data_IF_481404979786
#
_entry.id   IF_481404979786
#
_cell.length_a   1.000
_cell.length_b   1.000
_cell.length_c   1.000
_cell.angle_alpha   90.00
_cell.angle_beta   90.00
_cell.angle_gamma   90.00
#
_symmetry.space_group_name_H-M   'P 1'
#
loop_
_entity.id
_entity.type
_entity.pdbx_description
1 polymer ?
#
# COMPACT_ATOMS: atom_id res chain seq x y z
N UNK A 1 -22.55 -19.11 34.12
CA UNK A 1 -23.33 -18.71 34.20
C UNK A 1 -22.72 -16.80 34.51
N UNK A 2 -22.43 -16.32 32.82
CA UNK A 2 -21.87 -14.65 33.52
C UNK A 2 -22.80 -14.15 34.76
N UNK A 3 -22.22 -13.48 35.53
CA UNK A 3 -22.45 -12.45 36.81
C UNK A 3 -23.05 -11.70 35.63
N UNK A 4 -22.34 -10.83 34.53
CA UNK A 4 -23.10 -9.81 33.93
C UNK A 4 -23.26 -10.74 32.65
N UNK A 5 -24.61 -10.76 32.50
CA UNK A 5 -24.99 -11.40 31.12
C UNK A 5 -24.75 -10.73 29.81
N UNK A 6 -25.10 -9.19 30.39
CA UNK A 6 -25.21 -8.22 29.58
C UNK A 6 -24.61 -7.83 28.61
N UNK A 7 -23.00 -8.10 29.57
CA UNK A 7 -21.76 -7.82 29.03
C UNK A 7 -21.12 -9.34 27.55
N UNK A 8 -22.17 -10.56 27.81
CA UNK A 8 -21.44 -11.02 27.04
C UNK A 8 -21.53 -10.85 25.35
N UNK A 9 -22.50 -9.94 24.80
CA UNK A 9 -22.31 -9.67 23.50
C UNK A 9 -21.40 -9.18 23.43
N UNK A 10 -21.09 -7.75 24.25
CA UNK A 10 -20.02 -7.10 24.12
C UNK A 10 -18.36 -7.58 23.99
N UNK A 11 -18.51 -8.26 24.98
CA UNK A 11 -17.64 -9.44 24.76
C UNK A 11 -16.98 -10.32 23.35
N UNK A 12 -17.83 -11.03 23.03
CA UNK A 12 -18.24 -11.25 22.13
C UNK A 12 -18.09 -10.74 20.83
N UNK A 13 -18.68 -9.32 20.87
CA UNK A 13 -18.28 -8.53 19.43
C UNK A 13 -16.99 -8.31 19.44
N UNK A 14 -16.24 -7.95 20.18
CA UNK A 14 -14.59 -7.53 20.66
C UNK A 14 -13.88 -8.50 20.28
N UNK A 15 -14.18 -10.13 20.73
CA UNK A 15 -13.15 -10.94 19.99
C UNK A 15 -13.44 -11.17 18.57
N UNK A 16 -14.64 -11.13 18.49
CA UNK A 16 -14.76 -10.99 16.62
C UNK A 16 -14.35 -10.18 16.00
N UNK A 17 -14.30 -8.48 16.42
CA UNK A 17 -13.36 -7.82 15.41
C UNK A 17 -11.63 -7.67 15.69
N UNK A 18 -11.37 -8.48 17.10
CA UNK A 18 -9.89 -8.80 17.58
C UNK A 18 -9.50 -9.93 16.57
N UNK A 19 -10.46 -10.69 16.04
CA UNK A 19 -10.14 -11.87 15.05
C UNK A 19 -10.09 -11.55 13.52
N UNK A 20 -11.31 -10.90 12.71
CA UNK A 20 -11.26 -9.86 11.84
C UNK A 20 -9.87 -8.92 11.28
N UNK A 21 -9.92 -8.43 12.46
CA UNK A 21 -8.50 -7.76 12.29
C UNK A 21 -7.06 -8.22 11.79
N UNK A 22 -6.69 -9.52 12.76
CA UNK A 22 -5.91 -10.85 12.71
C UNK A 22 -5.96 -11.18 11.33
N UNK A 23 -7.30 -11.51 10.82
CA UNK A 23 -7.64 -12.39 9.72
C UNK A 23 -7.35 -11.49 8.13
N UNK A 24 -7.94 -10.56 8.37
CA UNK A 24 -7.35 -9.07 7.11
C UNK A 24 -5.84 -9.10 7.59
N UNK A 25 -4.74 -8.83 8.63
CA UNK A 25 -3.19 -8.55 8.48
C UNK A 25 -3.15 -9.74 8.06
N UNK A 26 -3.24 -11.10 8.08
CA UNK A 26 -2.58 -12.73 7.68
C UNK A 26 -2.60 -12.44 6.56
N UNK A 27 -4.26 -11.98 6.06
CA UNK A 27 -3.86 -11.90 4.26
C UNK A 27 -3.43 -10.84 4.19
N UNK A 28 -3.35 -9.64 4.19
CA UNK A 28 -1.88 -8.61 3.74
C UNK A 28 -0.49 -9.14 3.75
N UNK A 29 -0.37 -9.93 5.06
CA UNK A 29 1.04 -10.48 4.51
C UNK A 29 1.00 -11.26 3.49
N UNK A 30 0.53 -12.44 2.90
CA UNK A 30 0.16 -13.06 1.93
C UNK A 30 0.04 -12.01 0.66
N UNK A 31 -0.49 -11.33 0.52
CA UNK A 31 -0.34 -10.58 -0.90
C UNK A 31 0.85 -9.50 -0.62
N UNK A 32 1.87 -9.09 0.63
CA UNK A 32 2.94 -8.43 0.22
C UNK A 32 4.19 -9.99 -0.07
N UNK A 33 3.93 -10.66 0.60
CA UNK A 33 5.02 -12.02 -0.10
C UNK A 33 4.47 -12.28 -1.35
N UNK A 34 3.80 -12.37 -2.38
CA UNK A 34 2.74 -12.63 -3.66
C UNK A 34 3.58 -11.38 -4.52
N UNK A 35 3.68 -10.29 -3.61
CA UNK A 35 4.13 -9.17 -4.29
C UNK A 35 5.62 -9.05 -4.58
N UNK A 36 6.25 -9.36 -3.36
CA UNK A 36 7.93 -9.52 -3.19
C UNK A 36 8.37 -11.04 -4.96
N UNK A 37 7.76 -11.89 -4.60
CA UNK A 37 8.12 -12.95 -5.78
C UNK A 37 7.59 -12.26 -7.33
N UNK A 38 6.97 -11.46 -6.89
CA UNK A 38 6.54 -11.27 -8.58
C UNK A 38 7.44 -9.19 -9.13
N UNK A 39 8.17 -8.78 -8.12
CA UNK A 39 9.29 -7.80 -8.01
C UNK A 39 10.50 -8.69 -8.50
N UNK A 40 10.70 -9.92 -7.90
CA UNK A 40 11.80 -10.38 -8.29
C UNK A 40 12.09 -11.20 -9.43
N UNK A 41 10.74 -11.95 -10.20
CA UNK A 41 10.45 -12.19 -11.30
C UNK A 41 10.60 -10.94 -12.31
N UNK A 42 10.08 -9.80 -11.92
CA UNK A 42 10.32 -8.65 -12.67
C UNK A 42 11.30 -8.20 -13.12
N UNK A 43 12.25 -7.63 -11.76
CA UNK A 43 13.95 -7.82 -12.19
C UNK A 43 14.09 -8.53 -12.73
N UNK A 44 14.51 -9.58 -13.08
CA UNK A 44 14.86 -10.53 -13.52
C UNK A 44 14.82 -10.20 -15.15
N UNK A 45 13.79 -10.17 -15.50
CA UNK A 45 13.35 -9.64 -17.05
C UNK A 45 13.42 -8.66 -17.39
N UNK A 46 13.87 -7.27 -16.44
CA UNK A 46 14.72 -5.79 -16.49
C UNK A 46 15.41 -6.00 -17.12
N UNK A 47 16.19 -6.82 -16.51
CA UNK A 47 17.83 -7.22 -16.61
C UNK A 47 18.13 -7.72 -17.84
N UNK A 48 17.09 -8.45 -18.33
CA UNK A 48 17.00 -9.12 -20.11
C UNK A 48 16.64 -7.74 -21.14
N UNK A 49 15.86 -6.83 -20.51
CA UNK A 49 15.79 -5.86 -21.15
C UNK A 49 17.02 -4.74 -21.47
N UNK A 50 17.36 -4.68 -20.35
CA UNK A 50 18.54 -4.12 -20.21
C UNK A 50 19.47 -4.29 -20.97
N UNK A 51 20.25 -5.56 -21.08
CA UNK A 51 21.23 -5.97 -21.80
C UNK A 51 20.62 -6.28 -23.27
N UNK A 52 18.99 -6.78 -23.83
CA UNK A 52 18.70 -6.76 -25.02
C UNK A 52 19.29 -5.03 -25.48
N UNK A 53 19.15 -4.08 -25.13
CA UNK A 53 19.45 -2.67 -25.01
C UNK A 53 20.73 -2.07 -25.33
N UNK A 54 21.47 -3.26 -24.89
CA UNK A 54 23.28 -3.12 -24.78
C UNK A 54 24.29 -2.76 -23.42
N UNK A 55 23.03 -2.74 -22.51
CA UNK A 55 23.58 -2.44 -20.70
C UNK A 55 23.98 -3.76 -20.56
N UNK A 56 25.11 -3.79 -19.41
CA UNK A 56 25.26 -4.60 -18.72
C UNK A 56 24.89 -5.15 -17.72
N UNK A 57 23.57 -4.44 -17.43
CA UNK A 57 23.08 -4.47 -15.86
C UNK A 57 22.11 -3.77 -16.26
N UNK A 58 20.75 -4.37 -15.32
CA UNK A 58 20.01 -3.03 -15.12
C UNK A 58 20.04 -1.88 -14.45
N UNK A 59 20.60 -2.01 -13.98
CA UNK A 59 21.46 -0.46 -13.10
C UNK A 59 21.90 0.24 -14.27
N UNK A 60 23.12 0.08 -15.06
CA UNK A 60 23.21 0.98 -15.69
C UNK A 60 22.58 1.07 -17.23
N UNK A 61 21.45 1.02 -17.15
CA UNK A 61 20.36 0.74 -18.00
C UNK A 61 19.16 2.12 -17.25
N UNK A 62 19.10 2.11 -16.33
CA UNK A 62 18.36 3.05 -15.47
C UNK A 62 19.18 4.65 -14.80
N UNK A 63 20.26 3.91 -14.90
CA UNK A 63 21.31 5.59 -14.88
C UNK A 63 21.46 5.83 -16.10
N UNK A 64 21.56 5.10 -17.33
CA UNK A 64 21.46 6.07 -18.27
C UNK A 64 19.76 6.86 -18.60
N UNK A 65 19.16 6.50 -18.70
CA UNK A 65 17.76 6.54 -18.44
C UNK A 65 17.50 8.03 -17.63
N UNK A 66 18.34 7.98 -16.43
CA UNK A 66 18.23 9.46 -15.59
C UNK A 66 18.95 10.57 -16.44
N UNK A 67 19.62 10.60 -17.75
CA UNK A 67 20.26 11.39 -18.50
C UNK A 67 19.08 11.69 -18.91
N UNK A 68 17.29 11.84 -19.45
CA UNK A 68 16.31 12.47 -19.69
C UNK A 68 15.75 13.03 -18.91
N UNK A 69 15.78 12.73 -17.53
CA UNK A 69 15.25 13.56 -16.29
C UNK A 69 15.58 15.20 -16.61
N UNK A 70 14.62 16.03 -15.58
CA UNK A 70 14.97 17.10 -15.29
C UNK A 70 15.80 17.22 -13.76
N UNK A 71 16.66 18.21 -13.56
CA UNK A 71 17.42 18.05 -12.71
C UNK A 71 16.98 17.75 -11.20
N UNK A 72 15.53 18.52 -11.15
CA UNK A 72 14.65 17.89 -9.98
C UNK A 72 14.25 16.59 -9.88
N UNK A 73 13.69 16.08 -10.99
CA UNK A 73 13.25 14.54 -11.36
C UNK A 73 14.56 14.06 -11.00
N UNK A 74 15.36 14.23 -11.09
CA UNK A 74 17.12 13.30 -11.03
C UNK A 74 17.01 13.35 -9.32
N UNK A 75 17.26 14.37 -8.92
CA UNK A 75 17.50 14.53 -7.28
C UNK A 75 16.16 14.02 -6.87
N UNK A 76 15.43 14.10 -6.68
CA UNK A 76 13.88 13.11 -5.98
C UNK A 76 14.13 12.15 -6.31
N UNK A 77 14.51 10.83 -7.32
CA UNK A 77 14.75 9.79 -7.85
C UNK A 77 16.37 9.35 -7.17
N UNK A 78 17.39 10.31 -6.86
CA UNK A 78 18.75 9.71 -6.11
C UNK A 78 18.32 10.01 -4.73
N UNK A 79 17.38 10.91 -4.46
CA UNK A 79 16.93 10.73 -2.70
C UNK A 79 16.11 9.86 -2.46
N UNK A 80 15.02 9.42 -3.16
CA UNK A 80 14.99 7.79 -2.93
C UNK A 80 15.46 6.75 -3.25
N UNK A 81 16.48 6.78 -3.81
CA UNK A 81 17.56 5.77 -3.65
C UNK A 81 18.46 5.24 -2.69
N UNK A 82 18.49 6.98 -2.41
CA UNK A 82 19.54 6.55 -0.91
C UNK A 82 18.52 6.36 0.03
N UNK A 83 17.42 6.84 0.21
CA UNK A 83 16.67 6.56 1.21
C UNK A 83 15.81 5.19 1.95
N UNK A 84 15.99 4.65 0.57
CA UNK A 84 15.95 3.38 0.72
C UNK A 84 16.23 2.12 0.56
N UNK A 85 17.33 1.96 -0.35
CA UNK A 85 18.30 0.86 -0.63
C UNK A 85 19.22 0.28 0.52
N UNK A 86 18.95 1.04 1.76
CA UNK A 86 19.63 0.30 3.43
C UNK A 86 18.65 -0.10 4.01
N UNK A 87 17.52 0.38 3.77
CA UNK A 87 16.17 0.11 4.82
C UNK A 87 15.47 -1.44 4.37
N UNK A 88 15.41 -2.15 3.49
CA UNK A 88 15.22 -3.50 2.98
C UNK A 88 15.49 -4.15 1.97
N UNK A 89 15.91 -5.05 2.01
CA UNK A 89 16.33 -5.51 0.42
C UNK A 89 15.49 -5.89 -0.56
N UNK A 90 14.01 -6.22 0.46
CA UNK A 90 12.94 -6.37 -0.66
C UNK A 90 12.70 -4.83 -1.47
N UNK A 91 12.71 -3.93 -0.81
CA UNK A 91 11.89 -2.69 -0.92
C UNK A 91 13.30 -1.85 -1.97
N UNK A 92 14.51 -2.29 -2.00
CA UNK A 92 15.15 -2.18 -2.87
C UNK A 92 15.07 -2.70 -4.28
N UNK A 93 15.00 -4.09 -4.11
CA UNK A 93 14.19 -4.69 -5.63
C UNK A 93 13.28 -4.37 -6.11
N UNK A 94 11.95 -4.05 -5.40
CA UNK A 94 10.79 -3.30 -5.72
C UNK A 94 11.28 -1.90 -6.64
N UNK A 95 12.13 -1.01 -5.90
CA UNK A 95 12.50 0.25 -6.01
C UNK A 95 13.03 -0.24 -7.95
N UNK A 96 14.41 -0.81 -7.54
CA UNK A 96 15.04 -0.98 -9.24
C UNK A 96 14.43 -1.43 -10.44
N UNK A 97 13.39 -2.45 -9.59
CA UNK A 97 11.90 -2.81 -10.88
C UNK A 97 11.46 -2.03 -11.78
N UNK A 98 10.91 -0.83 -10.34
CA UNK A 98 9.98 0.00 -11.25
C UNK A 98 11.14 1.37 -11.56
N UNK A 99 12.43 1.46 -11.17
CA UNK A 99 13.51 2.24 -11.72
C UNK A 99 13.51 2.13 -13.59
N UNK A 100 13.70 0.45 -12.99
CA UNK A 100 13.73 -0.07 -14.60
C UNK A 100 12.58 0.14 -15.87
N UNK A 101 11.19 0.22 -15.11
CA UNK A 101 10.14 0.47 -15.97
C UNK A 101 10.02 1.74 -16.33
N UNK A 102 10.61 2.66 -15.63
CA UNK A 102 10.90 4.08 -16.41
C UNK A 102 11.68 4.01 -17.25
N UNK A 103 12.85 3.57 -17.40
CA UNK A 103 14.30 3.65 -18.00
C UNK A 103 13.35 2.87 -18.93
N UNK A 104 12.77 2.21 -19.22
CA UNK A 104 12.06 1.57 -20.45
C UNK A 104 11.09 2.78 -21.38
N UNK A 105 10.19 3.27 -20.57
CA UNK A 105 9.20 4.30 -21.02
C UNK A 105 10.55 5.30 -21.73
N UNK A 106 11.40 5.76 -20.64
CA UNK A 106 12.05 6.86 -21.44
C UNK A 106 13.11 6.49 -22.32
N UNK A 107 13.77 5.57 -22.51
CA UNK A 107 14.93 4.88 -23.67
C UNK A 107 13.55 4.72 -24.49
N UNK A 108 12.81 4.14 -24.89
CA UNK A 108 12.21 3.76 -26.21
C UNK A 108 11.36 5.33 -26.77
N UNK A 109 12.13 6.33 -26.67
CA UNK A 109 11.44 8.07 -27.17
C UNK A 109 10.06 8.05 -27.37
N UNK A 110 9.03 7.03 -27.43
CA UNK A 110 7.89 7.59 -27.93
C UNK A 110 6.59 7.05 -26.60
N UNK A 111 7.27 7.32 -25.14
CA UNK A 111 6.57 7.82 -23.86
C UNK A 111 6.84 8.61 -22.74
N UNK A 112 7.39 9.46 -23.55
CA UNK A 112 7.71 10.55 -22.20
C UNK A 112 6.45 10.70 -21.77
N UNK A 113 5.37 10.68 -22.20
CA UNK A 113 4.04 10.88 -21.65
C UNK A 113 3.76 9.58 -20.69
N UNK A 114 4.40 8.35 -20.50
CA UNK A 114 4.39 7.17 -19.33
C UNK A 114 5.64 7.84 -18.35
N UNK A 115 6.54 8.24 -19.12
CA UNK A 115 7.25 8.79 -17.81
C UNK A 115 6.31 9.74 -16.96
N UNK A 116 5.87 10.42 -17.23
CA UNK A 116 5.00 11.64 -16.32
C UNK A 116 3.55 10.87 -15.97
N UNK A 117 2.52 10.62 -16.69
CA UNK A 117 1.69 9.56 -16.03
C UNK A 117 1.81 8.64 -14.79
N UNK A 118 3.44 7.74 -15.11
CA UNK A 118 3.53 6.62 -14.36
C UNK A 118 4.32 7.41 -13.04
N UNK A 119 4.82 8.20 -12.84
CA UNK A 119 5.48 9.29 -12.00
C UNK A 119 4.52 9.13 -10.76
N UNK A 120 3.42 9.60 -10.93
CA UNK A 120 2.33 10.04 -10.02
C UNK A 120 1.61 8.68 -9.17
N UNK A 121 1.28 7.63 -10.32
CA UNK A 121 0.96 6.55 -10.04
C UNK A 121 1.87 5.81 -9.06
N UNK A 122 3.12 5.99 -9.83
CA UNK A 122 4.28 5.26 -9.35
C UNK A 122 4.33 5.40 -7.65
N UNK A 123 4.56 6.86 -7.48
CA UNK A 123 4.74 7.17 -5.83
C UNK A 123 3.58 7.31 -5.06
N UNK A 124 2.80 6.88 -5.46
CA UNK A 124 1.48 6.06 -4.60
C UNK A 124 1.71 4.39 -5.16
N UNK A 125 1.81 4.10 -5.44
CA UNK A 125 2.47 2.27 -5.63
C UNK A 125 3.27 2.36 -4.45
N UNK A 126 4.55 2.84 -4.56
CA UNK A 126 5.37 2.55 -3.49
C UNK A 126 5.23 3.65 -2.43
N UNK A 127 4.76 4.76 -2.32
CA UNK A 127 4.17 5.30 -0.78
C UNK A 127 3.54 3.86 -0.22
N UNK A 128 2.40 3.63 -0.65
CA UNK A 128 1.09 2.15 -0.12
C UNK A 128 2.33 1.12 -0.36
N UNK A 129 3.37 0.96 -0.53
CA UNK A 129 4.39 -0.70 -0.77
C UNK A 129 4.90 -0.35 0.59
N UNK A 130 5.32 0.73 1.02
CA UNK A 130 6.11 0.85 2.30
C UNK A 130 4.99 1.02 3.12
N UNK A 131 4.18 1.64 3.40
CA UNK A 131 3.15 1.26 4.64
C UNK A 131 2.91 -0.21 4.59
N UNK A 132 2.42 -1.31 3.53
CA UNK A 132 2.32 -2.73 4.20
C UNK A 132 3.48 -3.09 4.41
N UNK A 133 4.92 -2.67 4.04
CA UNK A 133 5.94 -2.77 4.46
C UNK A 133 5.99 -2.92 5.44
N UNK A 134 5.69 -1.68 6.21
CA UNK A 134 5.57 -0.66 7.40
C UNK A 134 4.73 -1.84 8.48
N UNK A 135 3.76 -2.34 7.78
CA UNK A 135 2.74 -2.78 8.62
C UNK A 135 3.36 -4.39 9.29
N UNK A 136 3.70 -5.33 8.11
CA UNK A 136 4.33 -6.23 7.95
C UNK A 136 5.58 -6.19 9.13
N UNK A 137 6.41 -5.39 9.21
CA UNK A 137 7.65 -5.11 10.06
C UNK A 137 7.34 -4.80 11.29
N UNK A 138 6.20 -3.71 11.71
CA UNK A 138 5.16 -3.57 12.92
C UNK A 138 4.65 -4.98 13.41
N UNK A 139 3.94 -5.73 12.31
CA UNK A 139 3.72 -7.00 13.50
C UNK A 139 5.25 -8.12 13.58
N UNK A 140 6.01 -7.97 13.13
CA UNK A 140 6.98 -8.61 13.55
C UNK A 140 7.77 -8.03 14.64
N UNK A 141 7.33 -6.74 15.21
CA UNK A 141 7.97 -6.50 16.26
C UNK A 141 9.48 -5.69 15.76
N UNK A 142 9.44 -5.17 14.65
CA UNK A 142 10.96 -4.34 14.01
C UNK A 142 10.31 -3.00 13.78
N UNK A 143 10.09 -2.26 14.61
CA UNK A 143 9.20 -0.83 14.87
C UNK A 143 10.05 -0.06 14.57
N UNK A 144 11.63 0.37 14.64
CA UNK A 144 12.21 1.45 14.02
C UNK A 144 12.26 1.04 12.41
N UNK A 145 12.04 -0.23 11.69
CA UNK A 145 12.08 -0.17 10.00
C UNK A 145 10.64 0.26 10.07
N UNK A 146 9.50 -0.22 10.03
CA UNK A 146 8.06 -0.01 10.33
C UNK A 146 8.47 1.58 10.11
N UNK A 147 8.55 2.50 11.14
CA UNK A 147 8.48 3.51 11.46
C UNK A 147 8.96 4.61 10.03
N UNK A 148 10.30 4.00 10.00
CA UNK A 148 11.01 4.62 8.67
C UNK A 148 10.31 4.66 7.69
N UNK A 149 9.65 2.96 7.04
CA UNK A 149 9.13 2.31 5.52
C UNK A 149 7.91 3.53 5.98
N UNK A 150 6.46 3.85 7.09
CA UNK A 150 5.88 4.47 7.15
C UNK A 150 6.12 5.88 6.78
N UNK A 151 7.22 6.28 7.24
CA UNK A 151 7.75 7.85 7.10
C UNK A 151 8.17 8.44 5.75
N UNK A 152 8.84 7.15 5.20
CA UNK A 152 9.26 7.34 4.04
C UNK A 152 7.91 7.01 2.81
N UNK A 153 7.02 5.97 3.02
CA UNK A 153 5.75 5.78 2.52
C UNK A 153 4.99 7.07 2.15
N UNK A 154 4.82 7.85 3.25
CA UNK A 154 4.19 9.47 3.58
C UNK A 154 4.84 10.86 2.63
N UNK A 155 6.39 9.99 2.45
CA UNK A 155 6.58 11.27 1.93
C UNK A 155 6.91 11.11 0.59
N UNK A 156 6.94 9.91 0.03
CA UNK A 156 6.49 9.13 -1.06
C UNK A 156 5.08 10.23 -1.79
N UNK A 157 4.47 10.04 -0.94
CA UNK A 157 2.97 9.98 -1.26
C UNK A 157 2.64 11.71 -0.93
N UNK A 158 3.18 12.31 -0.45
CA UNK A 158 3.40 13.89 -0.38
C UNK A 158 3.90 14.33 -1.57
N UNK A 159 4.62 14.36 -2.01
CA UNK A 159 5.07 14.74 -3.56
C UNK A 159 4.42 14.66 -4.51
N UNK A 160 3.33 13.29 -4.66
CA UNK A 160 2.32 12.61 -6.18
C UNK A 160 1.10 13.99 -5.16
N UNK A 161 0.98 14.23 -4.29
CA UNK A 161 -0.03 15.31 -3.73
C UNK A 161 0.21 16.66 -4.26
N UNK A 162 1.29 16.50 -4.34
CA UNK A 162 1.76 18.55 -5.36
C UNK A 162 1.29 18.67 -6.71
N UNK A 163 1.72 17.53 -7.91
CA UNK A 163 0.83 17.26 -8.84
C UNK A 163 -0.19 17.04 -9.49
N UNK A 164 -1.16 17.27 -9.10
CA UNK A 164 -2.82 17.66 -8.89
C UNK A 164 -3.31 16.78 -10.32
N UNK A 165 -2.90 15.19 -10.45
CA UNK A 165 -3.84 14.58 -11.45
C UNK A 165 -4.48 13.87 -10.85
N UNK A 166 -3.82 12.88 -10.44
CA UNK A 166 -4.42 11.61 -9.48
C UNK A 166 -4.34 11.87 -7.77
N UNK A 167 -4.18 12.90 -7.21
CA UNK A 167 -3.75 12.91 -6.05
C UNK A 167 -4.77 13.01 -5.03
N UNK A 168 -5.80 14.10 -4.97
CA UNK A 168 -6.38 14.21 -4.60
C UNK A 168 -7.51 13.37 -3.31
N UNK A 169 -8.01 12.38 -4.35
CA UNK A 169 -8.64 11.37 -3.72
C UNK A 169 -8.07 10.41 -3.04
N UNK A 170 -6.90 9.66 -3.80
CA UNK A 170 -6.03 9.02 -3.41
C UNK A 170 -5.25 9.15 -2.19
N UNK A 171 -4.73 10.38 -2.02
CA UNK A 171 -4.61 11.40 -0.43
C UNK A 171 -5.99 11.61 0.06
N UNK A 172 -6.80 11.55 0.34
CA UNK A 172 -8.04 11.74 0.90
C UNK A 172 -7.68 10.42 1.66
N UNK A 173 -7.62 9.02 0.86
CA UNK A 173 -7.98 7.69 1.30
C UNK A 173 -6.66 7.41 2.18
N UNK A 174 -5.73 8.16 2.25
CA UNK A 174 -4.47 8.06 2.67
C UNK A 174 -3.90 9.06 3.79
N UNK A 175 -5.01 9.86 3.85
CA UNK A 175 -4.84 10.79 5.22
C UNK A 175 -4.93 10.03 6.98
N UNK A 176 -5.63 9.16 6.00
CA UNK A 176 -5.43 7.84 7.23
C UNK A 176 -4.05 7.20 7.70
N UNK A 177 -3.56 6.94 6.56
CA UNK A 177 -1.83 6.75 6.63
C UNK A 177 -1.27 7.37 7.38
N UNK A 178 -1.30 9.15 6.63
CA UNK A 178 -0.43 9.97 7.82
C UNK A 178 -0.72 9.78 9.53
N UNK A 179 -1.72 9.55 9.63
CA UNK A 179 -1.98 9.02 11.19
C UNK A 179 -1.74 7.69 11.21
N UNK A 180 -1.52 6.98 10.97
CA UNK A 180 -1.63 5.32 10.80
C UNK A 180 -0.88 4.55 11.05
N UNK A 181 0.59 5.16 10.80
CA UNK A 181 2.11 4.90 11.19
C UNK A 181 2.02 4.31 11.77
N UNK A 182 1.78 4.52 13.04
CA UNK A 182 1.68 4.08 14.75
C UNK A 182 0.45 3.36 14.84
N UNK A 183 -0.67 3.07 14.37
CA UNK A 183 -1.94 2.79 14.49
C UNK A 183 -1.39 1.28 14.47
N UNK A 184 -0.57 0.66 13.39
CA UNK A 184 -0.58 -0.31 13.08
C UNK A 184 0.42 -1.03 13.62
N UNK A 185 1.23 -0.48 14.38
CA UNK A 185 1.40 -0.98 15.52
C UNK A 185 0.82 -1.04 16.64
N UNK A 186 -0.06 -0.47 17.04
CA UNK A 186 -0.78 -0.25 18.21
C UNK A 186 -1.59 -1.56 17.94
N UNK A 187 -2.53 -1.68 16.45
CA UNK A 187 -2.91 -2.51 16.16
C UNK A 187 -2.79 -4.21 16.94
N UNK A 188 -1.23 -4.77 16.89
CA UNK A 188 -1.28 -5.62 17.24
C UNK A 188 -1.08 -6.05 18.94
N UNK A 189 -0.27 -4.99 19.49
CA UNK A 189 -0.64 -4.88 20.96
C UNK A 189 -2.74 -4.54 21.49
N UNK A 190 -3.04 -4.24 20.67
CA UNK A 190 -4.32 -3.96 21.06
C UNK A 190 -5.25 -5.25 21.09
N UNK A 191 -4.93 -6.25 19.58
CA UNK A 191 -5.66 -7.45 19.71
C UNK A 191 -5.45 -7.70 20.95
N UNK A 192 -4.29 -8.23 21.40
CA UNK A 192 -3.84 -8.76 22.60
C UNK A 192 -4.49 -8.76 23.83
N UNK A 193 -4.43 -6.92 24.20
CA UNK A 193 -5.15 -6.16 25.51
C UNK A 193 -6.56 -6.37 24.75
N UNK A 194 -7.21 -6.12 24.10
CA UNK A 194 -8.87 -6.59 24.19
C UNK A 194 -8.91 -7.54 24.55
N UNK A 195 -8.40 -8.92 23.55
CA UNK A 195 -8.99 -10.08 24.41
C UNK A 195 -8.27 -10.58 25.89
N UNK A 196 -7.38 -9.94 26.15
CA UNK A 196 -7.11 -9.43 27.48
C UNK A 196 -8.61 -8.86 28.66
N UNK A 197 -8.98 -7.96 28.08
CA UNK A 197 -10.32 -7.20 28.73
C UNK A 197 -11.66 -8.17 27.91
N UNK A 198 -11.89 -8.81 27.17
CA UNK A 198 -12.93 -9.48 26.99
C UNK A 198 -12.77 -11.02 27.82
N UNK A 199 -11.91 -11.46 28.11
CA UNK A 199 -11.32 -12.71 29.29
C UNK A 199 -11.81 -12.32 30.82
N UNK A 200 -11.59 -11.03 31.08
CA UNK A 200 -11.69 -10.89 32.38
C UNK A 200 -12.91 -10.07 33.14
N UNK A 201 -14.26 -11.02 32.81
CA UNK A 201 -15.68 -10.83 32.73
C UNK A 201 -16.02 -9.99 34.58
N UNK A 202 -15.54 -9.46 34.99
CA UNK A 202 -15.92 -8.63 35.91
C UNK A 202 -16.67 -6.84 36.39
N UNK A 203 -18.15 -6.84 36.43
CA UNK A 203 -18.15 -5.36 37.01
C UNK A 203 -18.93 -4.74 35.67
N UNK A 204 -19.83 -3.79 36.31
CA UNK A 204 -20.23 -2.72 35.46
C UNK A 204 -19.43 -1.76 34.98
N UNK A 205 -17.98 -1.72 35.38
CA UNK A 205 -16.53 -0.66 34.72
C UNK A 205 -16.37 -1.24 33.49
N UNK A 206 -16.51 -2.81 33.15
CA UNK A 206 -16.31 -3.82 32.22
C UNK A 206 -17.23 -2.80 31.00
N UNK A 207 -18.35 -2.25 31.23
CA UNK A 207 -19.35 -1.94 30.01
C UNK A 207 -18.46 -1.09 28.89
N UNK A 208 -18.40 -0.20 29.74
CA UNK A 208 -17.59 0.82 29.59
C UNK A 208 -16.14 0.59 28.63
N UNK A 209 -15.25 0.02 29.19
CA UNK A 209 -14.59 -0.41 28.65
C UNK A 209 -14.40 -0.99 27.34
N UNK A 210 -15.63 -1.95 27.53
CA UNK A 210 -15.81 -2.91 26.20
C UNK A 210 -16.56 -2.14 25.16
N UNK A 211 -17.40 -1.30 25.43
CA UNK A 211 -17.74 -0.21 24.94
C UNK A 211 -16.56 0.39 23.63
N UNK A 212 -15.55 1.30 24.93
CA UNK A 212 -14.45 1.62 24.43
C UNK A 212 -13.89 1.13 23.26
N UNK A 213 -13.42 -0.34 23.89
CA UNK A 213 -12.86 -1.22 23.05
C UNK A 213 -13.76 -1.70 21.36
N UNK A 214 -14.96 -1.43 21.51
CA UNK A 214 -15.78 -1.91 20.16
C UNK A 214 -15.20 -0.48 19.71
N UNK A 215 -15.30 0.47 19.89
CA UNK A 215 -15.17 1.69 19.12
C UNK A 215 -13.99 1.43 18.33
N UNK A 216 -12.90 1.58 19.28
CA UNK A 216 -11.34 1.62 18.56
C UNK A 216 -11.24 0.57 17.65
N UNK A 217 -11.71 -0.77 18.50
CA UNK A 217 -11.44 -2.36 17.25
C UNK A 217 -12.16 -1.82 15.69
N UNK A 218 -13.55 -1.53 16.14
CA UNK A 218 -13.80 -1.10 14.23
C UNK A 218 -13.06 0.43 13.70
N UNK A 219 -12.84 0.71 14.54
CA UNK A 219 -11.73 2.34 13.33
C UNK A 219 -10.67 1.55 13.26
N UNK A 220 -9.75 0.63 13.95
CA UNK A 220 -8.69 0.04 13.67
C UNK A 220 -9.09 -1.27 12.18
N UNK A 221 -10.16 -1.85 12.21
CA UNK A 221 -10.52 -2.51 11.11
C UNK A 221 -11.00 -2.29 10.23
N UNK A 222 -11.53 -0.37 10.27
CA UNK A 222 -11.42 -0.09 9.02
C UNK A 222 -10.21 0.12 8.36
N UNK A 223 -9.80 1.15 9.21
CA UNK A 223 -8.11 1.20 8.40
C UNK A 223 -7.03 -0.21 7.52
N UNK A 224 -6.85 -1.00 8.63
CA UNK A 224 -6.31 -2.17 8.36
C UNK A 224 -7.38 -2.72 6.49
N UNK A 225 -8.65 -2.49 6.86
CA UNK A 225 -9.65 -2.72 6.01
C UNK A 225 -9.01 -2.15 4.44
N UNK A 226 -8.86 -0.75 4.55
CA UNK A 226 -8.97 0.18 4.01
C UNK A 226 -7.11 0.17 2.92
N UNK A 227 -6.20 -0.47 3.87
CA UNK A 227 -4.80 -1.41 3.50
C UNK A 227 -4.83 -1.62 2.40
N UNK A 228 -5.85 -2.97 2.91
CA UNK A 228 -5.89 -4.09 2.04
C UNK A 228 -6.38 -4.01 0.86
N UNK A 229 -7.50 -3.09 0.62
CA UNK A 229 -8.15 -2.98 -0.62
C UNK A 229 -7.21 -1.67 -1.69
N UNK A 230 -6.38 -0.89 -0.92
CA UNK A 230 -5.01 -0.12 -1.33
C UNK A 230 -3.94 -1.12 -1.91
N UNK A 231 -3.60 -2.40 -1.25
CA UNK A 231 -2.86 -3.24 -1.29
C UNK A 231 -3.22 -3.87 -2.67
N UNK A 232 -4.21 -4.85 -2.91
CA UNK A 232 -4.82 -5.48 -4.47
C UNK A 232 -5.34 -4.83 -5.60
N UNK A 233 -5.61 -3.32 -5.17
CA UNK A 233 -5.24 -2.22 -6.47
C UNK A 233 -4.11 -2.16 -7.06
N UNK A 234 -2.95 -2.28 -5.83
CA UNK A 234 -1.36 -2.12 -6.61
C UNK A 234 -0.98 -3.23 -6.96
N UNK A 235 -1.18 -4.49 -6.80
CA UNK A 235 -1.04 -5.72 -7.20
C UNK A 235 -1.14 -6.18 -8.54
N UNK A 236 -3.02 -5.65 -8.60
CA UNK A 236 -3.60 -5.90 -10.02
C UNK A 236 -2.86 -5.02 -11.27
N UNK A 237 -2.60 -4.07 -10.34
CA UNK A 237 -1.75 -2.94 -11.59
C UNK A 237 -0.20 -3.58 -11.78
N UNK A 238 0.50 -3.79 -11.23
CA UNK A 238 1.74 -5.04 -11.07
C UNK A 238 1.55 -5.95 -12.21
N UNK A 239 0.27 -6.70 -11.86
CA UNK A 239 -0.05 -8.07 -13.47
C UNK A 239 -0.26 -6.98 -14.32
N UNK A 240 -0.91 -5.95 -14.88
CA UNK A 240 -1.10 -5.28 -15.77
C UNK A 240 0.76 -4.81 -16.13
N UNK A 241 1.16 -4.10 -15.53
CA UNK A 241 2.75 -3.81 -16.22
C UNK A 241 3.53 -4.93 -16.18
N UNK A 242 3.22 -6.27 -15.96
CA UNK A 242 4.22 -7.25 -16.12
C UNK A 242 3.75 -7.36 -17.43
N UNK A 243 2.46 -7.72 -17.98
CA UNK A 243 1.79 -8.00 -19.31
C UNK A 243 2.48 -7.19 -20.53
N UNK A 244 3.05 -5.80 -20.56
CA UNK A 244 3.38 -4.48 -20.90
C UNK A 244 5.42 -4.84 -21.40
N UNK A 245 5.64 -5.27 -20.08
CA UNK A 245 6.96 -5.71 -19.80
C UNK A 245 7.31 -7.14 -20.97
N UNK A 246 6.48 -7.85 -20.92
CA UNK A 246 6.35 -9.19 -22.26
C UNK A 246 6.11 -8.38 -23.22
N UNK A 247 5.19 -7.64 -23.44
CA UNK A 247 5.13 -7.34 -24.55
C UNK A 247 6.26 -6.56 -25.35
N UNK A 248 6.75 -6.16 -24.68
CA UNK A 248 8.14 -4.99 -24.99
C UNK A 248 9.06 -5.79 -25.18
N UNK A 249 9.19 -6.74 -24.51
CA UNK A 249 10.71 -8.05 -25.07
C UNK A 249 10.48 -9.17 -26.03
N UNK A 250 8.82 -8.70 -26.56
CA UNK A 250 8.60 -9.31 -27.95
C UNK A 250 9.07 -8.63 -28.85
N UNK A 251 8.42 -7.24 -28.86
CA UNK A 251 8.56 -5.91 -29.55
C UNK A 251 10.30 -5.85 -29.82
N UNK A 252 11.13 -5.97 -28.56
CA UNK A 252 12.45 -5.85 -28.38
C UNK A 252 13.26 -6.95 -29.97
N UNK A 253 12.79 -7.75 -29.66
CA UNK A 253 12.74 -9.22 -30.72
C UNK A 253 12.14 -8.52 -32.06
N UNK A 254 11.79 -8.04 -32.24
CA UNK A 254 11.24 -8.10 -33.82
C UNK A 254 11.68 -6.80 -34.47
N UNK A 255 12.16 -5.56 -33.63
CA UNK A 255 13.09 -4.76 -33.68
C UNK A 255 14.29 -4.94 -34.31
N UNK A 256 14.94 -6.12 -33.35
CA UNK A 256 16.47 -6.52 -33.63
C UNK A 256 16.67 -6.96 -34.91
N UNK A 257 15.19 -8.33 -34.97
CA UNK A 257 14.90 -8.79 -36.39
C UNK A 257 14.73 -7.96 -37.96
N UNK A 258 14.25 -6.62 -37.65
CA UNK A 258 14.11 -5.68 -38.87
C UNK A 258 12.63 -5.65 -38.79
N UNK A 259 11.70 -5.98 -38.33
CA UNK A 259 10.08 -6.48 -38.24
C UNK A 259 9.55 -5.17 -37.99
N UNK A 260 9.97 -4.33 -37.00
CA UNK A 260 9.14 -2.89 -36.45
C UNK A 260 10.61 -1.93 -36.72
N UNK A 261 9.92 -1.06 -36.23
CA UNK A 261 10.96 0.18 -35.56
C UNK A 261 10.55 0.39 -34.61
N UNK A 262 11.18 0.94 -33.48
CA UNK A 262 10.89 1.48 -32.17
C UNK A 262 9.87 2.37 -31.96
N UNK A 263 9.82 3.28 -33.30
CA UNK A 263 8.46 4.28 -33.39
C UNK A 263 7.62 3.43 -33.18
N UNK A 264 7.22 1.95 -34.33
CA UNK A 264 5.84 1.71 -34.06
C UNK A 264 5.89 0.79 -32.63
N UNK A 265 6.64 0.37 -31.96
CA UNK A 265 6.91 -0.13 -30.92
C UNK A 265 5.87 0.94 -29.86
N UNK A 266 6.06 2.18 -29.71
CA UNK A 266 5.72 3.27 -28.90
C UNK A 266 4.51 3.08 -29.23
N UNK A 267 3.88 2.96 -30.42
CA UNK A 267 2.19 3.68 -31.18
C UNK A 267 2.23 2.27 -30.48
N UNK A 268 2.32 1.03 -30.88
CA UNK A 268 1.23 -0.69 -30.10
C UNK A 268 1.50 -0.50 -29.16
N UNK A 269 2.53 -0.41 -28.12
CA UNK A 269 2.26 -0.17 -26.69
C UNK A 269 1.40 0.92 -25.66
N UNK A 270 1.07 1.91 -26.50
CA UNK A 270 0.68 3.27 -25.74
C UNK A 270 -0.72 2.50 -25.19
N UNK A 271 -1.48 1.86 -26.21
CA UNK A 271 -2.86 2.17 -25.67
C UNK A 271 -3.16 1.21 -24.44
N UNK A 272 -2.55 0.11 -24.20
CA UNK A 272 -2.43 -0.96 -23.21
C UNK A 272 -1.69 -0.08 -21.98
N UNK A 273 -0.62 0.82 -22.21
CA UNK A 273 -0.44 1.39 -21.40
C UNK A 273 -1.05 2.47 -20.45
N UNK A 274 -1.87 3.55 -21.47
CA UNK A 274 -2.98 4.38 -21.19
C UNK A 274 -4.24 3.29 -20.70
N UNK A 275 -4.29 2.04 -20.64
CA UNK A 275 -5.45 1.87 -19.82
C UNK A 275 -5.46 1.41 -18.86
N UNK A 276 -3.70 0.84 -18.50
CA UNK A 276 -3.39 -0.10 -17.20
C UNK A 276 -3.37 1.34 -16.47
N UNK A 277 -2.98 2.69 -16.44
CA UNK A 277 -3.32 3.80 -16.03
C UNK A 277 -5.01 4.32 -15.87
N UNK A 278 -5.30 4.19 -16.95
CA UNK A 278 -6.89 4.29 -16.29
C UNK A 278 -7.25 3.40 -15.70
N UNK A 279 -7.15 2.16 -15.53
CA UNK A 279 -7.72 0.94 -14.60
C UNK A 279 -7.26 1.08 -13.33
N UNK A 280 -6.40 1.74 -13.51
CA UNK A 280 -5.55 2.24 -11.74
C UNK A 280 -6.57 2.92 -11.06
N UNK A 281 -5.85 4.35 -11.83
CA UNK A 281 -6.75 5.70 -11.38
C UNK A 281 -8.50 5.18 -10.83
N UNK A 282 -9.38 4.44 -11.31
CA UNK A 282 -10.79 4.08 -11.87
C UNK A 282 -10.51 3.31 -10.77
N UNK A 283 -9.81 2.35 -10.17
CA UNK A 283 -9.28 1.11 -8.83
C UNK A 283 -9.70 2.09 -7.64
N UNK A 284 -8.43 3.23 -7.83
CA UNK A 284 -7.80 4.31 -6.74
C UNK A 284 -9.13 4.77 -6.11
N UNK A 285 -9.88 5.86 -7.22
CA UNK A 285 -10.64 6.44 -6.90
C UNK A 285 -12.18 6.08 -6.20
N UNK A 286 -12.99 4.09 -6.58
CA UNK A 286 -12.92 3.28 -6.04
C UNK A 286 -13.01 3.64 -4.86
N UNK A 287 -11.93 3.98 -3.78
CA UNK A 287 -11.84 3.17 -2.56
C UNK A 287 -11.99 4.49 -1.60
N UNK A 288 -13.09 4.71 -1.82
CA UNK A 288 -13.86 5.80 -0.55
C UNK A 288 -14.20 5.17 0.65
N UNK A 289 -13.79 6.28 1.45
CA UNK A 289 -14.05 5.93 3.14
C UNK A 289 -15.47 4.79 3.33
N UNK A 290 -16.62 5.21 2.29
CA UNK A 290 -18.09 4.72 2.14
C UNK A 290 -17.70 3.21 1.30
N UNK A 291 -16.71 3.50 0.36
CA UNK A 291 -16.71 2.06 0.07
C UNK A 291 -16.02 0.33 0.55
N UNK A 292 -15.27 1.69 1.82
CA UNK A 292 -14.61 0.41 2.86
C UNK A 292 -15.47 0.04 4.11
N UNK A 293 -16.45 1.06 4.10
CA UNK A 293 -17.59 0.95 5.20
C UNK A 293 -18.53 -0.44 4.72
N UNK A 294 -18.77 0.02 3.31
CA UNK A 294 -19.59 -0.89 2.75
C UNK A 294 -19.59 -2.21 2.60
N UNK A 295 -18.12 -2.33 2.27
CA UNK A 295 -17.13 -3.78 2.51
C UNK A 295 -17.29 -4.23 3.80
N UNK A 296 -17.18 -3.41 4.82
CA UNK A 296 -17.11 -3.74 6.01
C UNK A 296 -18.70 -4.14 6.97
N UNK A 297 -19.62 -3.71 6.26
CA UNK A 297 -20.83 -3.89 6.75
C UNK A 297 -21.47 -5.15 6.19
N UNK A 298 -21.11 -5.25 4.76
CA UNK A 298 -21.14 -6.68 3.94
C UNK A 298 -20.56 -7.98 4.39
N UNK A 299 -19.26 -7.67 5.22
CA UNK A 299 -18.70 -8.62 5.76
C UNK A 299 -19.52 -9.46 7.26
N UNK A 300 -19.81 -8.40 7.77
CA UNK A 300 -20.81 -8.43 9.37
C UNK A 300 -22.41 -8.82 8.68
N UNK A 301 -22.92 -8.98 8.14
CA UNK A 301 -23.70 -9.25 7.30
C UNK A 301 -23.75 -10.68 6.56
N UNK A 302 -23.05 -10.95 6.03
CA UNK A 302 -22.59 -12.24 5.29
C UNK A 302 -22.28 -13.36 6.14
N UNK A 303 -21.62 -12.61 7.72
CA UNK A 303 -20.82 -13.34 9.23
C UNK A 303 -22.73 -14.23 9.54
N UNK A 304 -23.80 -13.12 9.35
CA UNK A 304 -24.71 -13.70 10.68
C UNK A 304 -24.54 -13.47 11.81
N UNK A 305 -23.84 -13.36 12.39
CA UNK A 305 -23.38 -13.31 13.80
C UNK A 305 -23.01 -12.36 14.48
N UNK A 306 -22.46 -10.60 13.66
CA UNK A 306 -21.67 -10.30 14.26
C UNK A 306 -23.24 -9.56 14.86
N UNK A 307 -22.81 -9.24 16.44
CA UNK A 307 -23.49 -7.80 16.93
C UNK A 307 -22.54 -6.60 17.02
N UNK A 308 -23.79 -5.94 16.08
CA UNK A 308 -23.73 -4.26 15.73
C UNK A 308 -24.45 -3.22 16.83
N UNK A 309 -25.17 -3.64 17.79
CA UNK A 309 -25.96 -2.58 18.59
C UNK A 309 -25.14 -1.35 18.96
N UNK A 310 -23.54 -1.53 19.65
CA UNK A 310 -23.43 -0.74 19.92
C UNK A 310 -21.77 -0.43 19.10
N UNK A 311 -21.61 -0.38 17.50
CA UNK A 311 -20.95 -0.34 16.61
C UNK A 311 -20.98 1.66 16.46
N UNK A 312 -19.71 2.07 16.56
CA UNK A 312 -19.93 3.07 16.04
C UNK A 312 -20.46 3.51 14.03
N UNK A 313 -21.17 4.15 13.95
CA UNK A 313 -21.17 4.59 12.38
C UNK A 313 -19.77 5.21 11.69
N UNK A 314 -20.09 5.74 10.49
CA UNK A 314 -18.77 5.52 9.90
C UNK A 314 -18.46 7.29 9.86
N UNK A 315 -19.05 8.28 10.40
CA UNK A 315 -18.63 9.14 10.68
C UNK A 315 -17.79 9.03 12.13
N UNK A 316 -19.03 8.42 12.96
CA UNK A 316 -17.83 8.38 14.12
C UNK A 316 -16.33 7.30 14.27
N UNK A 317 -16.39 6.75 13.13
CA UNK A 317 -15.21 6.02 13.16
C UNK A 317 -13.97 6.59 12.61
N UNK A 318 -14.45 7.72 11.01
CA UNK A 318 -14.12 8.92 11.24
C UNK A 318 -13.25 9.85 11.83
N UNK A 319 -13.52 9.99 12.80
CA UNK A 319 -13.75 10.95 13.93
C UNK A 319 -12.57 10.60 14.87
N UNK A 320 -13.04 9.18 15.64
CA UNK A 320 -12.08 8.89 16.13
C UNK A 320 -10.76 8.53 15.34
N UNK A 321 -10.37 8.19 14.25
CA UNK A 321 -9.20 8.12 13.70
C UNK A 321 -8.50 9.59 13.80
N UNK A 322 -9.49 10.46 13.22
CA UNK A 322 -8.75 11.87 13.54
C UNK A 322 -8.19 12.62 14.89
N UNK A 323 -9.13 12.29 15.81
CA UNK A 323 -8.75 12.62 17.79
C UNK A 323 -7.86 11.79 17.82
N UNK A 324 -7.57 10.65 17.48
CA UNK A 324 -6.74 9.94 18.17
C UNK A 324 -4.97 9.52 17.38
N UNK A 325 -4.53 11.14 16.82
CA UNK A 325 -3.47 10.49 15.97
C UNK A 325 -2.41 10.33 16.70
N UNK A 326 -1.90 8.89 17.20
CA UNK A 326 -0.96 7.88 18.08
C UNK A 326 -0.08 8.98 18.87
N UNK A 327 -0.20 9.29 19.93
CA UNK A 327 0.76 10.95 20.66
C UNK A 327 1.93 9.96 19.97
N UNK A 328 3.24 10.88 19.72
CA UNK A 328 4.32 9.88 19.76
C UNK A 328 5.03 9.96 21.21
N UNK A 329 5.48 9.29 21.40
CA UNK A 329 6.26 8.34 22.03
C UNK A 329 6.93 9.84 23.04
N UNK A 330 6.62 10.55 23.58
CA UNK A 330 7.28 10.98 24.32
C UNK A 330 8.46 10.59 25.14
N UNK A 331 9.55 10.36 24.29
CA UNK A 331 10.78 9.40 25.01
C UNK A 331 11.01 10.64 26.17
N UNK A 332 10.93 9.54 26.91
CA UNK A 332 11.40 9.59 28.46
C UNK A 332 12.08 9.95 28.78
N UNK A 333 12.57 11.30 28.67
CA UNK A 333 13.78 11.89 29.25
C UNK A 333 14.66 11.68 30.53
N UNK A 334 15.50 10.19 30.55
CA UNK A 334 16.05 9.21 31.26
C UNK A 334 17.34 9.89 31.39
#
# INVERSE_FOLDING_TARGET
>A
MSLYPDNVPRANRVRQLSQDISHVQAQLKADVEDARASDQAAFAMLNTIATNAGYKTLDAYIEASQDQLSEEDRAAFDRMKTDLEDLDEDMNISHKVFRGLIAVGLLTKGVRIFAMGFKETQSILFGLQALLKSIYHAALGAVETAVKLASWGRVTLNLVSRGGGVATEAIESMRFLKIGGNVLIAIGVIVDAALLIAEAIKGAEQRADLQKAIIELCARRFIVKQIQQQARVILNFKSDAKSIVKMKTKYDDWTKKGRMTVEEVAVELKPDMDKAEADLKAAMSKMTSKYIWDLLDKQDDDSQIAWRNEDPDLDAILKWIQDHPQKKDDKKKS
#
